data_IF_947268736861
#
_entry.id   IF_947268736861
#
_cell.length_a   1.000
_cell.length_b   1.000
_cell.length_c   1.000
_cell.angle_alpha   90.00
_cell.angle_beta   90.00
_cell.angle_gamma   90.00
#
_symmetry.space_group_name_H-M   'P 1'
#
loop_
_entity.id
_entity.type
_entity.pdbx_description
1 polymer ?
#
# COMPACT_ATOMS: atom_id res chain seq x y z
N UNK A 1 -11.92 3.53 37.04
CA UNK A 1 -12.82 4.52 36.20
C UNK A 1 -13.26 3.97 34.95
N UNK A 2 -14.58 3.69 34.95
CA UNK A 2 -15.07 3.09 33.68
C UNK A 2 -15.97 4.11 32.74
N UNK A 3 -15.32 4.04 31.66
CA UNK A 3 -15.14 5.29 30.09
C UNK A 3 -16.84 4.36 29.88
N UNK A 4 -17.90 5.16 30.28
CA UNK A 4 -19.23 5.12 29.69
C UNK A 4 -19.50 5.41 28.22
N UNK A 5 -19.01 5.09 27.54
CA UNK A 5 -19.54 5.76 26.20
C UNK A 5 -21.27 6.12 25.77
N UNK A 6 -21.43 7.26 25.57
CA UNK A 6 -23.06 8.23 24.96
C UNK A 6 -23.40 6.93 23.97
N UNK A 7 -24.24 5.90 24.61
CA UNK A 7 -25.22 5.44 22.97
C UNK A 7 -25.90 6.45 22.26
N UNK A 8 -26.16 6.16 21.23
CA UNK A 8 -26.64 7.57 20.67
C UNK A 8 -28.16 6.81 20.17
N UNK A 9 -28.79 7.39 20.68
CA UNK A 9 -30.20 7.07 20.93
C UNK A 9 -30.58 7.07 18.39
N UNK A 10 -31.28 6.12 18.22
CA UNK A 10 -31.56 5.63 16.99
C UNK A 10 -32.87 6.63 16.86
N UNK A 11 -33.79 6.67 17.79
CA UNK A 11 -34.99 7.30 17.56
C UNK A 11 -34.46 8.93 16.96
N UNK A 12 -34.03 9.52 17.65
CA UNK A 12 -34.03 10.56 17.40
C UNK A 12 -33.28 10.91 15.70
N UNK A 13 -32.83 9.76 15.26
CA UNK A 13 -32.04 9.76 13.63
C UNK A 13 -33.34 9.60 12.95
N UNK A 14 -34.34 8.64 13.33
CA UNK A 14 -35.31 8.48 12.33
C UNK A 14 -36.35 9.95 12.03
N UNK A 15 -36.28 10.67 13.40
CA UNK A 15 -37.19 11.37 13.16
C UNK A 15 -36.89 12.47 12.45
N UNK A 16 -35.88 12.79 12.11
CA UNK A 16 -35.97 14.18 11.61
C UNK A 16 -34.93 14.07 9.85
N UNK A 17 -35.70 12.27 9.73
CA UNK A 17 -35.27 12.16 7.85
C UNK A 17 -36.97 12.72 6.90
N UNK A 18 -37.47 13.23 7.94
CA UNK A 18 -39.46 12.78 7.19
C UNK A 18 -39.49 14.58 7.80
N UNK A 19 -39.31 15.08 8.24
CA UNK A 19 -39.81 16.50 7.86
C UNK A 19 -39.27 17.29 6.37
N UNK A 20 -40.12 17.53 5.58
CA UNK A 20 -40.45 17.66 4.15
C UNK A 20 -39.44 18.91 4.18
N UNK A 21 -38.04 19.21 3.90
CA UNK A 21 -37.28 20.06 3.93
C UNK A 21 -37.79 21.14 2.88
N UNK A 22 -38.76 22.48 3.55
CA UNK A 22 -39.70 22.78 2.52
C UNK A 22 -38.38 23.73 2.13
N UNK A 23 -37.86 23.53 0.40
CA UNK A 23 -37.07 24.25 -0.79
C UNK A 23 -38.11 25.12 -0.91
N UNK A 24 -37.86 25.88 -0.42
CA UNK A 24 -38.48 27.38 -0.54
C UNK A 24 -37.90 27.99 -2.07
N UNK A 25 -37.88 27.58 -2.99
CA UNK A 25 -37.37 27.50 -3.90
C UNK A 25 -37.83 29.16 -4.33
N UNK A 26 -37.16 30.27 -3.38
CA UNK A 26 -37.16 31.18 -4.06
C UNK A 26 -36.80 32.07 -5.05
N UNK A 27 -37.84 31.68 -6.16
CA UNK A 27 -37.48 32.20 -7.66
C UNK A 27 -36.80 33.64 -7.79
N UNK A 28 -36.21 33.49 -8.74
CA UNK A 28 -35.11 34.51 -8.80
C UNK A 28 -36.61 35.52 -9.39
N UNK A 29 -37.39 35.82 -9.52
CA UNK A 29 -38.76 36.48 -9.66
C UNK A 29 -38.41 37.35 -8.31
N UNK A 30 -38.52 36.49 -7.10
CA UNK A 30 -38.83 37.20 -5.68
C UNK A 30 -38.19 38.50 -5.15
N UNK A 31 -36.96 38.23 -5.44
CA UNK A 31 -35.71 38.70 -5.28
C UNK A 31 -35.93 40.36 -5.85
N UNK A 32 -36.13 40.11 -7.33
CA UNK A 32 -36.50 41.24 -8.60
C UNK A 32 -37.91 41.87 -7.74
N UNK A 33 -39.11 41.05 -7.35
CA UNK A 33 -40.11 41.70 -6.85
C UNK A 33 -39.72 42.34 -5.50
N UNK A 34 -39.02 42.01 -4.66
CA UNK A 34 -38.98 42.94 -3.23
C UNK A 34 -37.84 43.91 -3.96
N UNK A 35 -36.68 43.74 -4.51
CA UNK A 35 -36.00 45.26 -5.03
C UNK A 35 -37.12 46.27 -5.71
N UNK A 36 -37.76 45.71 -6.68
CA UNK A 36 -38.81 47.21 -7.29
C UNK A 36 -39.58 47.53 -6.27
N UNK A 37 -40.24 46.57 -5.14
CA UNK A 37 -41.06 47.29 -3.77
C UNK A 37 -39.99 48.24 -3.12
N UNK A 38 -38.83 47.83 -3.17
CA UNK A 38 -38.25 49.05 -2.21
C UNK A 38 -37.92 50.17 -3.07
N UNK A 39 -37.59 50.08 -4.35
CA UNK A 39 -37.05 50.75 -5.61
C UNK A 39 -37.80 52.21 -5.31
N UNK A 40 -39.19 51.64 -5.48
CA UNK A 40 -40.52 52.60 -5.85
C UNK A 40 -40.59 53.90 -4.89
N UNK A 41 -40.95 53.06 -3.73
CA UNK A 41 -40.90 54.00 -2.39
C UNK A 41 -39.92 54.94 -1.71
N UNK A 42 -38.51 54.41 -2.29
CA UNK A 42 -37.25 55.09 -2.10
C UNK A 42 -37.10 56.20 -2.99
N UNK A 43 -37.69 56.21 -4.49
CA UNK A 43 -37.57 57.20 -5.50
C UNK A 43 -38.51 58.04 -5.42
N UNK A 44 -40.27 57.48 -4.92
CA UNK A 44 -41.46 58.59 -4.39
C UNK A 44 -41.03 59.47 -3.52
N UNK A 45 -40.05 58.72 -1.82
CA UNK A 45 -38.91 59.51 -0.83
C UNK A 45 -38.59 60.68 -1.34
N UNK A 46 -37.61 60.54 -2.68
CA UNK A 46 -36.46 61.31 -2.82
C UNK A 46 -37.40 62.79 -3.73
N UNK A 47 -38.23 62.54 -4.28
CA UNK A 47 -38.97 63.42 -4.80
C UNK A 47 -39.86 64.39 -3.42
N UNK A 48 -40.43 63.66 -2.85
CA UNK A 48 -41.34 64.44 -1.63
C UNK A 48 -39.87 64.72 -0.98
N UNK A 49 -39.17 64.48 -0.40
CA UNK A 49 -38.10 65.33 0.55
C UNK A 49 -37.42 66.69 -0.60
N UNK A 50 -37.12 66.57 -1.82
CA UNK A 50 -36.40 67.67 -2.69
C UNK A 50 -37.60 68.77 -2.46
N UNK A 51 -38.88 68.18 -2.78
CA UNK A 51 -39.73 69.14 -2.76
C UNK A 51 -39.72 69.94 -1.27
N UNK A 52 -39.99 68.83 -0.48
CA UNK A 52 -40.52 69.59 0.89
C UNK A 52 -39.15 70.47 1.63
N UNK A 53 -37.98 70.21 0.94
CA UNK A 53 -36.97 71.39 1.01
C UNK A 53 -36.62 72.35 0.36
N UNK A 54 -37.34 72.19 -0.76
CA UNK A 54 -37.92 73.51 -1.19
C UNK A 54 -38.45 74.65 -0.94
N UNK A 55 -39.60 73.62 -0.50
CA UNK A 55 -40.70 74.81 0.01
C UNK A 55 -40.46 75.23 1.15
N UNK A 56 -39.40 75.13 2.31
CA UNK A 56 -38.86 75.39 3.71
C UNK A 56 -37.81 76.52 3.74
N UNK A 57 -37.28 76.55 2.87
CA UNK A 57 -36.15 77.57 2.26
C UNK A 57 -36.55 79.09 2.50
N UNK A 58 -36.13 79.78 3.25
CA UNK A 58 -36.56 81.34 2.45
C UNK A 58 -36.16 81.60 0.97
N UNK A 59 -37.23 82.74 0.65
CA UNK A 59 -36.89 83.11 -0.85
C UNK A 59 -35.99 84.40 -0.55
N UNK A 60 -35.17 84.51 -1.86
CA UNK A 60 -34.73 83.08 -2.80
C UNK A 60 -33.87 82.69 -2.49
N UNK A 61 -33.94 81.34 -1.98
CA UNK A 61 -33.03 80.05 -1.77
C UNK A 61 -32.97 79.63 -3.31
N UNK A 62 -31.57 79.73 -3.29
CA UNK A 62 -31.44 79.05 -4.82
C UNK A 62 -31.82 77.61 -5.17
N UNK A 63 -32.59 77.07 -6.03
CA UNK A 63 -32.70 75.79 -6.73
C UNK A 63 -31.94 74.51 -5.97
N UNK A 64 -30.41 75.21 -6.73
CA UNK A 64 -29.26 74.23 -6.37
C UNK A 64 -29.11 73.49 -5.19
N UNK A 65 -29.80 74.32 -4.26
CA UNK A 65 -29.13 73.83 -2.42
C UNK A 65 -30.14 72.74 -1.89
N UNK A 66 -31.69 73.17 -2.30
CA UNK A 66 -32.53 72.04 -2.28
C UNK A 66 -32.50 70.72 -2.92
N UNK A 67 -32.27 70.71 -4.15
CA UNK A 67 -31.50 69.15 -5.17
C UNK A 67 -30.37 68.86 -4.33
N UNK A 68 -29.35 69.56 -4.23
CA UNK A 68 -28.44 68.90 -3.59
C UNK A 68 -28.44 68.50 -2.60
N UNK A 69 -29.19 69.23 -1.72
CA UNK A 69 -28.94 68.02 0.15
C UNK A 69 -30.12 67.27 -0.04
N UNK A 70 -31.12 67.39 -1.07
CA UNK A 70 -32.15 65.92 -1.43
C UNK A 70 -31.32 64.67 -2.09
N UNK A 71 -30.61 65.29 -2.73
CA UNK A 71 -29.33 64.33 -3.58
C UNK A 71 -28.45 63.85 -2.79
N UNK A 72 -27.96 64.43 -1.63
CA UNK A 72 -26.72 63.94 -0.83
C UNK A 72 -27.17 63.30 0.10
N UNK A 73 -28.77 62.96 1.13
CA UNK A 73 -29.65 62.13 1.85
C UNK A 73 -29.74 61.03 1.17
N UNK A 74 -29.79 60.85 -0.39
CA UNK A 74 -30.36 59.29 -1.01
C UNK A 74 -29.34 59.05 -1.02
N UNK A 75 -28.25 59.81 -2.00
CA UNK A 75 -26.64 59.07 -1.84
C UNK A 75 -26.60 58.51 -0.97
N UNK A 76 -26.38 59.23 0.16
CA UNK A 76 -25.84 58.64 2.07
C UNK A 76 -26.85 57.50 1.89
N UNK A 77 -28.07 57.31 1.51
CA UNK A 77 -28.95 55.93 2.02
C UNK A 77 -28.97 55.37 1.05
N UNK A 78 -28.62 55.19 -0.40
CA UNK A 78 -28.08 54.34 -1.36
C UNK A 78 -26.94 53.45 -0.92
N UNK A 79 -25.74 54.60 -1.12
CA UNK A 79 -24.30 53.84 -0.58
C UNK A 79 -24.36 53.26 1.14
N UNK A 80 -24.91 53.81 1.92
CA UNK A 80 -25.28 52.80 2.95
C UNK A 80 -26.22 51.08 2.83
N UNK A 81 -26.90 51.03 2.14
CA UNK A 81 -27.58 50.18 1.33
C UNK A 81 -26.42 49.14 1.06
N UNK A 82 -25.34 50.11 -0.32
CA UNK A 82 -24.88 49.48 -0.97
C UNK A 82 -23.59 49.01 -0.09
N UNK A 83 -23.07 49.41 0.80
CA UNK A 83 -21.74 49.70 1.90
C UNK A 83 -21.99 48.15 2.54
N UNK A 84 -23.24 48.21 3.54
CA UNK A 84 -23.84 47.41 3.88
C UNK A 84 -23.73 45.66 3.18
N UNK A 85 -24.04 45.99 1.46
CA UNK A 85 -24.17 44.36 0.57
C UNK A 85 -22.50 44.33 0.45
N UNK A 86 -22.05 45.05 0.27
CA UNK A 86 -20.61 44.92 -0.20
C UNK A 86 -19.54 44.36 1.00
N UNK A 87 -19.53 45.05 2.53
CA UNK A 87 -18.92 44.44 3.38
C UNK A 87 -19.95 44.40 4.45
N UNK A 88 -19.76 43.02 4.98
CA UNK A 88 -20.12 42.31 6.35
C UNK A 88 -19.94 43.09 7.58
N UNK A 89 -18.56 43.42 7.61
CA UNK A 89 -18.02 43.88 8.95
C UNK A 89 -18.60 45.26 8.98
N UNK A 90 -18.67 45.91 8.09
CA UNK A 90 -19.00 47.27 8.12
C UNK A 90 -20.92 47.20 8.04
N UNK A 91 -21.40 46.11 8.25
CA UNK A 91 -22.93 46.67 8.14
C UNK A 91 -23.91 46.78 9.02
N UNK A 92 -23.69 46.45 10.44
CA UNK A 92 -23.99 46.72 12.07
C UNK A 92 -24.09 48.51 11.94
N UNK A 93 -22.86 49.23 11.50
CA UNK A 93 -22.38 50.78 11.81
C UNK A 93 -23.43 51.18 10.18
N UNK A 94 -23.33 50.82 9.51
CA UNK A 94 -23.94 50.99 7.89
C UNK A 94 -25.23 51.23 8.28
N UNK A 95 -26.27 50.18 9.06
CA UNK A 95 -27.90 49.82 9.58
C UNK A 95 -28.24 50.78 10.32
N UNK A 96 -27.13 51.09 11.41
CA UNK A 96 -27.76 52.11 12.49
C UNK A 96 -27.91 53.59 11.56
N UNK A 97 -27.17 53.46 10.89
CA UNK A 97 -26.47 55.25 9.82
C UNK A 97 -27.70 55.21 8.86
N UNK A 98 -28.01 54.33 8.15
CA UNK A 98 -29.04 54.04 7.66
C UNK A 98 -30.49 54.48 8.31
N UNK A 99 -30.86 53.34 9.38
CA UNK A 99 -32.23 54.27 9.79
C UNK A 99 -31.64 55.63 10.65
N UNK A 100 -30.60 55.82 11.04
CA UNK A 100 -30.86 57.59 11.75
C UNK A 100 -31.20 58.16 10.55
N UNK A 101 -30.60 57.75 9.15
CA UNK A 101 -30.80 58.62 7.70
C UNK A 101 -32.52 58.99 7.75
N UNK A 102 -33.00 57.82 7.51
CA UNK A 102 -34.22 57.52 7.71
C UNK A 102 -35.37 58.17 8.38
N UNK A 103 -34.94 58.25 9.60
CA UNK A 103 -35.72 58.65 10.55
C UNK A 103 -35.74 60.50 10.40
N UNK A 104 -34.40 60.97 10.04
CA UNK A 104 -34.17 62.53 9.91
C UNK A 104 -35.21 62.78 8.79
N UNK A 105 -35.00 61.40 7.77
CA UNK A 105 -35.66 61.96 6.62
C UNK A 105 -37.68 61.94 6.91
N UNK A 106 -37.82 61.16 7.66
CA UNK A 106 -38.96 60.77 7.84
C UNK A 106 -39.95 62.04 8.47
N UNK A 107 -38.70 62.32 9.71
CA UNK A 107 -38.68 64.11 10.85
C UNK A 107 -39.13 65.16 9.71
N UNK A 108 -38.13 65.20 8.41
CA UNK A 108 -38.31 66.85 7.73
C UNK A 108 -39.79 66.81 7.13
N UNK A 109 -39.61 65.15 6.19
CA UNK A 109 -41.18 65.26 5.58
C UNK A 109 -42.62 65.31 6.37
N UNK A 110 -42.24 64.56 7.52
CA UNK A 110 -43.88 64.90 8.39
C UNK A 110 -43.86 66.30 8.88
N UNK A 111 -43.11 67.14 9.09
CA UNK A 111 -42.77 68.61 9.65
C UNK A 111 -43.41 69.15 8.35
N UNK A 112 -43.14 68.88 7.44
CA UNK A 112 -43.72 69.82 6.00
C UNK A 112 -44.63 69.64 5.39
N UNK A 113 -44.99 67.99 5.70
CA UNK A 113 -46.66 67.54 5.64
C UNK A 113 -47.59 68.28 6.21
N UNK A 114 -47.15 68.71 7.39
CA UNK A 114 -48.28 69.04 9.08
C UNK A 114 -48.69 70.32 8.42
N UNK A 115 -48.01 71.28 7.90
CA UNK A 115 -48.20 72.52 7.29
C UNK A 115 -48.81 72.88 6.10
N UNK A 116 -49.03 71.64 5.39
CA UNK A 116 -49.91 71.50 3.89
C UNK A 116 -51.06 70.69 4.76
N UNK A 117 -51.21 69.68 4.99
CA UNK A 117 -52.89 69.11 5.77
C UNK A 117 -51.91 68.07 6.60
N UNK A 118 -52.79 67.81 8.12
CA UNK A 118 -52.29 67.10 9.21
C UNK A 118 -52.11 65.51 8.69
N UNK A 119 -53.37 65.19 8.02
CA UNK A 119 -53.17 63.99 7.25
C UNK A 119 -52.16 62.96 6.68
N UNK A 120 -51.30 64.23 6.11
CA UNK A 120 -50.13 64.05 5.30
C UNK A 120 -48.64 63.37 5.98
N UNK A 121 -48.93 63.79 7.08
CA UNK A 121 -47.72 63.48 8.37
C UNK A 121 -47.37 61.94 8.14
N UNK A 122 -48.36 61.35 7.67
CA UNK A 122 -47.97 59.67 7.38
C UNK A 122 -47.15 59.50 6.41
N UNK A 123 -46.78 60.17 5.45
CA UNK A 123 -45.76 60.46 4.39
C UNK A 123 -44.13 59.97 5.16
N UNK A 124 -44.42 60.95 6.15
CA UNK A 124 -42.78 60.93 7.18
C UNK A 124 -42.61 59.53 7.74
N UNK A 125 -43.90 58.34 7.54
CA UNK A 125 -43.40 56.83 7.45
C UNK A 125 -42.82 56.47 6.62
N UNK A 126 -42.72 56.61 4.71
CA UNK A 126 -42.31 56.46 4.26
C UNK A 126 -40.99 55.47 4.25
N UNK A 127 -40.10 56.53 4.46
CA UNK A 127 -38.43 56.64 4.71
C UNK A 127 -38.45 55.14 5.51
N UNK A 128 -38.60 55.10 6.61
CA UNK A 128 -38.66 53.94 7.53
C UNK A 128 -39.04 52.24 6.83
N UNK A 129 -40.19 52.67 6.28
CA UNK A 129 -40.58 51.63 5.59
C UNK A 129 -40.25 50.91 4.40
N UNK A 130 -39.61 51.86 3.75
CA UNK A 130 -38.90 51.68 2.42
C UNK A 130 -37.23 51.20 3.11
N UNK A 131 -36.78 51.52 4.50
CA UNK A 131 -35.31 51.19 4.92
C UNK A 131 -35.97 49.37 5.47
N UNK A 132 -36.91 49.38 6.15
CA UNK A 132 -37.17 48.46 6.56
C UNK A 132 -37.73 47.01 5.81
N UNK A 133 -38.41 47.26 4.82
CA UNK A 133 -37.92 46.58 3.36
C UNK A 133 -36.69 46.45 2.58
N UNK A 134 -35.95 47.28 2.67
CA UNK A 134 -34.44 46.90 2.07
C UNK A 134 -33.62 46.13 3.37
N UNK A 135 -33.90 46.18 4.51
CA UNK A 135 -33.11 45.42 5.79
C UNK A 135 -34.24 43.67 5.26
N UNK A 136 -35.02 43.89 4.83
CA UNK A 136 -35.82 42.07 4.55
C UNK A 136 -34.93 41.52 3.52
N UNK A 137 -35.07 42.13 2.68
CA UNK A 137 -33.98 42.09 1.39
C UNK A 137 -32.84 41.43 1.23
N UNK A 138 -31.96 42.17 2.20
CA UNK A 138 -30.55 42.36 2.45
C UNK A 138 -30.39 40.69 3.67
N UNK A 139 -31.56 40.60 4.53
CA UNK A 139 -31.37 39.56 5.34
C UNK A 139 -32.02 38.02 4.50
N UNK A 140 -32.73 38.10 3.51
CA UNK A 140 -32.96 36.92 2.58
C UNK A 140 -32.16 36.34 1.65
N UNK A 141 -31.32 37.62 1.53
CA UNK A 141 -29.75 37.44 0.42
C UNK A 141 -28.65 36.58 1.42
N UNK A 142 -28.19 37.18 2.60
CA UNK A 142 -27.91 36.84 3.32
C UNK A 142 -27.52 34.99 4.16
N UNK A 143 -29.20 35.19 4.66
CA UNK A 143 -29.53 33.54 4.57
C UNK A 143 -29.45 32.46 3.52
N UNK A 144 -29.77 32.84 2.02
CA UNK A 144 -29.37 32.22 0.84
C UNK A 144 -27.80 31.92 0.82
N UNK A 145 -27.03 32.48 1.05
CA UNK A 145 -25.71 32.87 0.71
C UNK A 145 -25.08 31.84 2.02
N UNK A 146 -25.39 31.84 3.15
CA UNK A 146 -25.21 30.83 4.08
C UNK A 146 -25.71 29.55 3.96
N UNK A 147 -26.77 29.28 3.18
CA UNK A 147 -27.55 27.94 3.03
C UNK A 147 -26.31 27.53 1.83
N UNK A 148 -26.41 28.18 0.89
CA UNK A 148 -25.78 28.09 -0.44
C UNK A 148 -23.78 27.59 -0.07
N UNK A 149 -23.31 28.24 1.71
CA UNK A 149 -22.11 27.71 1.84
C UNK A 149 -21.97 26.48 2.77
N UNK A 150 -23.71 26.31 3.36
CA UNK A 150 -23.47 25.18 3.74
C UNK A 150 -23.41 23.76 3.12
N UNK A 151 -24.66 24.64 1.81
CA UNK A 151 -24.60 23.28 0.81
C UNK A 151 -23.11 22.77 -0.15
N UNK A 152 -22.39 24.20 -0.06
CA UNK A 152 -21.23 23.40 -0.60
C UNK A 152 -20.10 23.04 0.36
N UNK A 153 -20.06 23.42 1.73
CA UNK A 153 -19.23 22.22 2.66
C UNK A 153 -19.99 21.19 2.50
N UNK A 154 -21.16 20.94 2.85
CA UNK A 154 -21.84 19.61 2.53
C UNK A 154 -21.35 18.63 1.43
N UNK A 155 -21.24 19.15 -0.01
CA UNK A 155 -21.49 18.55 -1.24
C UNK A 155 -19.71 18.39 -1.04
N UNK A 156 -18.91 18.94 -0.71
CA UNK A 156 -17.41 18.76 -0.21
C UNK A 156 -17.21 18.07 0.61
N UNK A 157 -17.68 17.53 1.60
CA UNK A 157 -17.59 17.02 2.37
C UNK A 157 -17.85 15.13 1.81
N UNK A 158 -18.85 15.69 1.21
CA UNK A 158 -19.68 13.87 1.04
C UNK A 158 -18.88 13.47 -0.60
N UNK A 159 -18.54 14.74 -1.58
CA UNK A 159 -17.11 14.03 -2.51
C UNK A 159 -15.83 13.78 -1.67
N UNK A 160 -15.22 14.24 -0.72
CA UNK A 160 -13.97 13.61 0.25
C UNK A 160 -14.44 12.59 0.71
N UNK A 161 -15.25 11.94 1.43
CA UNK A 161 -16.17 10.87 1.82
C UNK A 161 -15.70 9.80 0.59
N UNK A 162 -16.99 10.19 -0.40
CA UNK A 162 -16.66 9.39 -1.21
C UNK A 162 -15.28 8.79 -2.32
N UNK A 163 -14.76 9.85 -2.31
CA UNK A 163 -13.28 9.99 -2.89
C UNK A 163 -11.97 8.81 -1.65
N UNK A 164 -12.58 9.25 -0.44
CA UNK A 164 -12.00 8.08 0.63
C UNK A 164 -12.57 6.82 0.78
N UNK A 165 -13.88 6.56 0.36
CA UNK A 165 -14.06 5.28 -0.08
C UNK A 165 -13.84 4.36 -1.18
N UNK A 166 -13.72 5.27 -2.58
CA UNK A 166 -13.12 5.00 -3.11
C UNK A 166 -11.63 4.62 -3.30
N UNK A 167 -11.08 5.20 -2.57
CA UNK A 167 -9.41 5.47 -1.99
C UNK A 167 -9.16 3.67 -1.22
N UNK A 168 -10.31 3.34 -0.62
CA UNK A 168 -10.41 2.54 0.12
C UNK A 168 -10.77 0.82 -0.26
N UNK A 169 -11.60 1.10 -1.25
CA UNK A 169 -11.74 0.01 -2.23
C UNK A 169 -10.98 -0.21 -3.10
N UNK A 170 -10.01 1.32 -3.81
CA UNK A 170 -9.04 0.84 -5.12
C UNK A 170 -8.06 -0.29 -4.23
N UNK A 171 -8.27 -1.56 -4.76
CA UNK A 171 -6.98 -2.61 -4.80
C UNK A 171 -5.40 -1.98 -5.64
N UNK A 172 -5.47 -0.52 -5.69
CA UNK A 172 -4.43 -0.10 -6.71
C UNK A 172 -3.05 0.05 -5.35
N UNK A 173 -1.99 -0.81 -5.60
CA UNK A 173 -1.05 -0.72 -4.64
C UNK A 173 -0.43 0.74 -4.91
N UNK A 174 -0.25 1.58 -3.87
CA UNK A 174 0.48 2.85 -3.70
C UNK A 174 1.37 2.60 -4.64
N UNK A 175 2.09 4.46 -4.86
CA UNK A 175 3.23 4.30 -5.33
C UNK A 175 4.53 3.56 -4.65
N UNK A 176 4.49 4.17 -3.53
CA UNK A 176 5.54 3.70 -2.84
C UNK A 176 5.33 1.95 -2.76
N UNK A 177 4.57 1.05 -2.60
CA UNK A 177 4.15 -0.32 -2.46
C UNK A 177 4.62 -0.75 -4.19
N UNK A 178 4.28 -0.25 -5.26
CA UNK A 178 4.88 -0.17 -6.08
C UNK A 178 6.02 -0.29 -6.56
N UNK A 179 6.90 0.86 -5.79
CA UNK A 179 8.19 0.95 -5.81
C UNK A 179 8.90 -0.33 -4.95
N UNK A 180 8.54 -0.88 -3.88
CA UNK A 180 8.80 -1.79 -3.11
C UNK A 180 8.88 -3.08 -4.17
N UNK A 181 7.74 -3.38 -4.38
CA UNK A 181 7.75 -4.40 -5.17
C UNK A 181 8.57 -4.90 -6.45
N UNK A 182 9.24 -3.96 -7.16
CA UNK A 182 9.68 -3.85 -8.03
C UNK A 182 11.45 -3.87 -7.50
N UNK A 183 11.25 -3.13 -6.15
CA UNK A 183 12.92 -3.00 -5.62
C UNK A 183 13.03 -5.03 -5.42
N UNK A 184 11.56 -5.20 -5.13
CA UNK A 184 11.64 -6.99 -4.44
C UNK A 184 12.25 -7.63 -5.81
N UNK A 185 11.45 -7.06 -7.14
CA UNK A 185 11.71 -8.10 -7.76
C UNK A 185 13.13 -8.27 -8.94
N UNK A 186 13.59 -6.86 -8.48
CA UNK A 186 14.89 -6.57 -8.91
C UNK A 186 15.98 -7.21 -7.69
N UNK A 187 16.06 -7.23 -6.70
CA UNK A 187 16.79 -8.18 -5.73
C UNK A 187 16.23 -9.78 -5.72
N UNK A 188 15.31 -10.49 -6.09
CA UNK A 188 14.93 -11.49 -6.85
C UNK A 188 15.28 -11.60 -8.29
N UNK A 189 15.58 -11.08 -8.91
CA UNK A 189 16.80 -11.18 -10.33
C UNK A 189 17.89 -11.52 -10.13
N UNK A 190 18.30 -10.58 -9.31
CA UNK A 190 19.84 -10.30 -8.96
C UNK A 190 20.25 -11.74 -7.93
N UNK A 191 19.52 -12.19 -7.52
CA UNK A 191 19.87 -13.91 -6.59
C UNK A 191 19.92 -14.41 -7.26
N UNK A 192 18.88 -14.52 -8.89
CA UNK A 192 18.70 -15.79 -9.46
C UNK A 192 20.21 -15.95 -10.57
N UNK A 193 20.45 -14.55 -11.32
CA UNK A 193 21.63 -14.26 -11.98
C UNK A 193 23.03 -14.92 -11.36
N UNK A 194 22.76 -14.16 -9.82
CA UNK A 194 24.18 -14.72 -9.01
C UNK A 194 24.13 -16.41 -8.99
N UNK A 195 23.05 -16.72 -8.63
CA UNK A 195 22.95 -18.28 -8.37
C UNK A 195 23.26 -19.42 -9.42
N UNK A 196 23.21 -18.63 -10.74
CA UNK A 196 23.14 -19.04 -11.82
C UNK A 196 24.57 -18.98 -12.24
N UNK A 197 25.61 -18.04 -11.79
CA UNK A 197 26.96 -17.52 -12.28
C UNK A 197 27.82 -18.43 -11.38
N UNK A 198 27.57 -18.88 -10.04
CA UNK A 198 27.80 -19.94 -9.32
C UNK A 198 28.15 -21.09 -9.52
N UNK A 199 26.54 -21.70 -10.15
CA UNK A 199 26.87 -22.75 -10.75
C UNK A 199 27.33 -23.00 -12.00
N UNK A 200 27.40 -21.83 -12.63
CA UNK A 200 28.76 -22.02 -13.99
C UNK A 200 30.49 -22.38 -13.64
N UNK A 201 30.35 -21.73 -12.36
CA UNK A 201 31.73 -21.43 -11.46
C UNK A 201 32.14 -22.75 -11.26
N UNK A 202 30.89 -23.38 -10.37
CA UNK A 202 31.29 -24.79 -10.04
C UNK A 202 31.32 -25.67 -11.23
N UNK A 203 30.54 -25.81 -12.13
CA UNK A 203 30.58 -26.48 -13.32
C UNK A 203 32.04 -26.14 -14.09
N UNK A 204 32.77 -25.48 -14.36
CA UNK A 204 34.09 -24.90 -14.96
C UNK A 204 34.72 -25.66 -13.71
N UNK A 205 34.85 -25.02 -12.53
CA UNK A 205 35.55 -25.74 -11.42
C UNK A 205 35.95 -27.21 -11.81
N UNK A 206 34.85 -28.13 -11.60
CA UNK A 206 34.80 -29.86 -11.60
C UNK A 206 35.17 -30.13 -13.00
N UNK A 207 35.18 -29.70 -14.19
CA UNK A 207 35.69 -29.70 -15.86
C UNK A 207 37.13 -29.54 -15.72
N UNK A 208 37.87 -28.58 -14.86
CA UNK A 208 39.13 -28.47 -15.01
C UNK A 208 40.16 -29.50 -14.07
N UNK A 209 39.21 -29.72 -12.41
CA UNK A 209 39.26 -30.66 -12.22
C UNK A 209 39.52 -32.61 -12.49
N UNK A 210 38.59 -32.55 -13.49
CA UNK A 210 38.43 -33.38 -13.97
C UNK A 210 39.79 -33.67 -15.50
N UNK A 211 39.86 -32.76 -16.38
CA UNK A 211 41.41 -32.69 -16.84
C UNK A 211 42.28 -33.29 -16.05
N UNK A 212 42.47 -32.21 -15.03
CA UNK A 212 43.94 -32.17 -14.36
C UNK A 212 44.05 -33.61 -13.34
N UNK A 213 42.02 -34.56 -13.04
CA UNK A 213 42.73 -35.99 -13.20
C UNK A 213 42.60 -36.91 -14.41
N UNK A 214 42.39 -36.50 -15.44
CA UNK A 214 42.23 -37.50 -16.26
C UNK A 214 44.12 -37.29 -17.20
N UNK A 215 44.77 -35.57 -16.64
CA UNK A 215 45.91 -35.69 -16.90
C UNK A 215 47.01 -36.44 -16.26
N UNK A 216 46.70 -36.50 -14.74
CA UNK A 216 47.59 -37.21 -14.10
C UNK A 216 47.42 -38.94 -14.21
N UNK A 217 46.50 -39.55 -14.39
CA UNK A 217 45.78 -40.79 -14.68
C UNK A 217 46.71 -40.97 -15.61
N UNK A 218 46.84 -40.54 -17.01
CA UNK A 218 47.68 -40.33 -18.25
C UNK A 218 49.31 -40.48 -18.15
N UNK A 219 49.48 -39.64 -17.05
CA UNK A 219 51.02 -40.10 -16.50
C UNK A 219 51.42 -41.07 -15.74
N UNK A 220 50.40 -41.30 -14.97
CA UNK A 220 50.31 -42.86 -13.93
C UNK A 220 50.40 -43.89 -15.06
N UNK A 221 49.47 -43.46 -15.64
CA UNK A 221 49.29 -45.14 -16.68
C UNK A 221 50.87 -45.59 -17.98
N UNK A 222 51.33 -44.14 -18.42
CA UNK A 222 52.83 -43.78 -18.97
C UNK A 222 53.62 -44.12 -18.05
N UNK A 223 53.59 -44.11 -16.95
CA UNK A 223 54.94 -44.58 -15.62
C UNK A 223 54.96 -46.09 -15.94
N UNK A 224 53.45 -46.50 -15.02
CA UNK A 224 53.41 -47.67 -15.13
C UNK A 224 53.96 -48.83 -16.40
N UNK A 225 53.61 -48.74 -17.88
CA UNK A 225 53.88 -49.03 -18.89
C UNK A 225 55.48 -48.77 -18.92
N UNK A 226 56.23 -47.67 -18.87
CA UNK A 226 57.23 -47.70 -18.33
C UNK A 226 58.18 -48.68 -17.95
N UNK A 227 57.70 -49.22 -16.82
CA UNK A 227 57.68 -50.19 -15.27
C UNK A 227 57.52 -51.39 -15.71
N UNK A 228 56.21 -51.76 -16.74
CA UNK A 228 56.50 -52.79 -17.22
C UNK A 228 57.45 -53.64 -18.48
N UNK A 229 57.53 -52.46 -19.00
CA UNK A 229 58.44 -52.05 -20.19
C UNK A 229 60.19 -53.15 -19.97
N UNK A 230 60.09 -52.06 -18.49
CA UNK A 230 61.58 -52.37 -17.58
C UNK A 230 61.87 -53.71 -17.27
N UNK A 231 60.68 -54.59 -16.48
CA UNK A 231 60.12 -55.44 -16.07
C UNK A 231 60.21 -56.82 -16.94
N UNK A 232 59.99 -56.33 -18.42
CA UNK A 232 60.30 -57.22 -19.59
C UNK A 232 61.45 -57.71 -19.95
N UNK A 233 62.63 -56.81 -19.63
CA UNK A 233 63.56 -56.50 -20.19
C UNK A 233 64.60 -57.36 -18.96
N UNK A 234 64.04 -57.38 -17.64
CA UNK A 234 64.96 -57.76 -16.72
C UNK A 234 64.52 -59.41 -16.76
N UNK A 235 63.78 -59.86 -16.93
CA UNK A 235 62.49 -61.13 -17.32
C UNK A 235 63.31 -61.68 -18.29
N UNK A 236 63.64 -60.54 -19.92
CA UNK A 236 64.34 -61.45 -20.59
C UNK A 236 65.56 -62.11 -20.50
N UNK A 237 66.10 -60.53 -19.51
CA UNK A 237 67.48 -61.05 -19.24
C UNK A 237 67.83 -62.28 -18.16
N UNK A 238 67.04 -62.88 -17.24
CA UNK A 238 67.17 -63.95 -16.73
C UNK A 238 66.78 -64.83 -17.03
N UNK A 239 66.03 -64.92 -18.32
CA UNK A 239 65.47 -66.46 -19.05
C UNK A 239 67.04 -66.77 -19.81
N UNK A 240 67.15 -65.78 -20.41
CA UNK A 240 68.80 -65.60 -21.21
C UNK A 240 70.21 -66.25 -20.47
N UNK A 241 70.15 -65.50 -18.92
CA UNK A 241 70.99 -65.89 -17.80
C UNK A 241 71.21 -67.69 -17.39
N UNK A 242 69.75 -67.67 -17.22
CA UNK A 242 69.18 -69.21 -16.69
C UNK A 242 69.57 -70.41 -18.16
N UNK A 243 69.18 -69.93 -19.11
CA UNK A 243 69.60 -70.69 -20.60
C UNK A 243 71.33 -71.24 -20.24
N UNK A 244 72.41 -69.67 -20.17
CA UNK A 244 73.61 -69.40 -20.06
C UNK A 244 74.17 -70.74 -18.92
N UNK A 245 73.65 -70.53 -17.60
CA UNK A 245 74.02 -71.09 -16.64
C UNK A 245 73.63 -72.58 -16.60
N UNK A 246 72.60 -73.19 -17.02
CA UNK A 246 71.96 -74.29 -17.53
C UNK A 246 72.87 -75.10 -18.58
N UNK A 247 73.37 -74.02 -19.65
CA UNK A 247 74.36 -74.72 -20.92
C UNK A 247 76.17 -74.85 -20.33
N UNK A 248 76.20 -73.89 -18.92
CA UNK A 248 77.88 -74.13 -18.56
C UNK A 248 77.61 -75.32 -17.22
N UNK A 249 76.24 -75.41 -16.52
CA UNK A 249 76.12 -76.71 -15.93
C UNK A 249 76.09 -78.08 -16.28
N UNK A 250 75.71 -78.33 -17.70
CA UNK A 250 76.06 -79.69 -18.34
C UNK A 250 77.66 -80.47 -18.40
N UNK A 251 78.67 -79.63 -17.56
CA UNK A 251 79.96 -79.98 -18.03
C UNK A 251 80.40 -80.38 -16.36
N UNK A 252 79.99 -80.00 -14.83
CA UNK A 252 80.09 -80.51 -13.51
C UNK A 252 79.29 -81.04 -13.40
N UNK A 253 79.48 -82.49 -12.32
CA UNK A 253 78.38 -83.20 -11.17
C UNK A 253 77.45 -83.30 -11.41
N UNK A 254 76.81 -84.71 -11.72
CA UNK A 254 77.09 -85.81 -10.52
C UNK A 254 75.99 -86.39 -9.83
N UNK A 255 75.80 -87.47 -9.47
CA UNK A 255 74.72 -88.50 -8.67
C UNK A 255 74.40 -87.66 -7.35
N UNK A 256 72.89 -86.94 -6.89
CA UNK A 256 72.68 -86.84 -5.85
C UNK A 256 71.00 -87.27 -5.45
N UNK A 257 70.85 -88.30 -5.03
CA UNK A 257 69.78 -88.50 -4.71
C UNK A 257 68.88 -88.00 -3.63
N UNK A 258 67.55 -88.21 -3.46
CA UNK A 258 66.53 -88.08 -2.44
C UNK A 258 65.70 -87.07 -1.77
N UNK A 259 64.41 -86.94 -1.08
CA UNK A 259 63.42 -87.45 -1.38
C UNK A 259 62.09 -86.50 -1.46
N UNK A 260 61.02 -87.39 -2.29
CA UNK A 260 59.60 -86.92 -2.12
C UNK A 260 59.36 -86.57 -0.80
N UNK A 261 58.61 -85.81 -0.35
CA UNK A 261 57.61 -85.45 0.40
C UNK A 261 56.76 -84.26 0.19
N UNK A 262 55.28 -85.05 0.57
CA UNK A 262 54.20 -84.25 -0.05
C UNK A 262 54.00 -82.60 0.73
N UNK A 263 53.00 -81.84 0.62
CA UNK A 263 51.85 -81.54 0.87
C UNK A 263 51.11 -80.16 -0.20
N UNK A 264 49.83 -80.49 -0.15
CA UNK A 264 48.71 -80.13 -0.64
C UNK A 264 48.49 -78.49 -0.63
N UNK A 265 48.00 -78.12 -1.40
CA UNK A 265 46.45 -76.80 -1.32
C UNK A 265 46.31 -76.42 -2.79
N UNK A 266 45.43 -77.19 -3.49
CA UNK A 266 43.79 -76.90 -3.38
C UNK A 266 44.18 -75.06 -3.25
N UNK A 267 43.03 -74.45 -4.42
CA UNK A 267 41.58 -75.25 -5.42
C UNK A 267 41.90 -74.70 -6.54
N UNK A 268 40.91 -74.87 -7.34
CA UNK A 268 40.04 -74.93 -8.64
C UNK A 268 39.86 -73.40 -9.28
N UNK A 269 39.83 -73.17 -10.18
CA UNK A 269 39.47 -71.38 -10.82
C UNK A 269 37.77 -71.23 -10.95
N UNK A 270 37.40 -70.46 -11.47
CA UNK A 270 36.12 -70.15 -12.20
C UNK A 270 35.03 -69.56 -11.36
N UNK A 271 34.56 -68.53 -10.99
CA UNK A 271 33.48 -67.62 -11.44
C UNK A 271 33.76 -66.08 -11.13
N UNK A 272 33.76 -65.51 -11.96
CA UNK A 272 32.90 -65.04 -12.62
C UNK A 272 31.23 -64.71 -11.92
N UNK A 273 31.17 -63.62 -11.36
CA UNK A 273 30.03 -63.13 -11.34
C UNK A 273 30.25 -61.49 -10.30
N UNK A 274 30.06 -60.28 -10.33
CA UNK A 274 29.04 -59.13 -9.63
C UNK A 274 29.85 -58.39 -8.90
N UNK A 275 30.00 -57.19 -9.53
CA UNK A 275 29.85 -56.35 -9.01
C UNK A 275 28.59 -55.60 -8.78
N UNK A 276 28.35 -56.03 -7.03
CA UNK A 276 27.01 -55.75 -6.68
C UNK A 276 27.56 -54.97 -5.21
N UNK A 277 27.08 -53.61 -4.80
CA UNK A 277 27.01 -52.95 -3.56
C UNK A 277 27.04 -53.79 -2.40
N UNK A 278 27.38 -54.22 -1.36
CA UNK A 278 26.96 -54.82 -0.42
C UNK A 278 27.82 -53.96 0.48
N UNK A 279 27.99 -52.93 0.96
CA UNK A 279 28.32 -51.89 2.35
C UNK A 279 27.01 -52.74 3.29
N UNK A 280 27.23 -53.36 4.29
CA UNK A 280 26.35 -53.95 4.98
C UNK A 280 26.02 -52.13 5.96
N UNK A 281 24.58 -52.45 5.96
CA UNK A 281 24.04 -51.38 6.51
C UNK A 281 24.41 -52.11 8.20
N UNK A 282 25.35 -51.72 8.68
CA UNK A 282 25.08 -52.06 10.31
C UNK A 282 24.44 -50.68 11.21
N UNK A 283 23.23 -51.47 11.67
CA UNK A 283 22.15 -50.80 11.97
C UNK A 283 23.06 -50.23 13.25
N UNK A 284 22.98 -49.16 13.04
CA UNK A 284 23.50 -48.14 14.00
C UNK A 284 22.39 -48.22 15.17
N UNK A 285 22.60 -48.26 16.21
CA UNK A 285 21.61 -48.04 17.48
C UNK A 285 21.55 -46.81 17.44
N UNK A 286 20.27 -45.99 17.94
CA UNK A 286 19.86 -45.19 17.49
C UNK A 286 19.95 -44.29 19.01
N UNK A 287 21.17 -44.86 19.91
CA UNK A 287 21.48 -44.25 21.21
C UNK A 287 22.09 -42.74 20.93
N UNK A 288 22.57 -42.19 20.13
CA UNK A 288 23.36 -41.17 19.54
C UNK A 288 22.51 -40.19 19.22
N UNK A 289 21.09 -40.19 18.78
CA UNK A 289 20.51 -39.35 17.63
C UNK A 289 19.63 -38.31 18.71
N UNK A 290 19.90 -36.88 18.33
CA UNK A 290 18.75 -36.05 19.19
C UNK A 290 17.67 -36.45 18.86
N UNK A 291 17.33 -36.37 20.13
CA UNK A 291 15.34 -36.93 20.81
C UNK A 291 14.67 -36.25 19.33
N UNK A 292 14.79 -35.25 18.76
CA UNK A 292 13.62 -34.66 17.60
C UNK A 292 14.18 -35.51 16.03
N UNK A 293 15.06 -36.14 16.12
CA UNK A 293 15.68 -36.90 14.93
C UNK A 293 15.21 -38.29 15.42
N UNK A 294 15.20 -39.06 16.65
CA UNK A 294 14.55 -40.31 16.99
C UNK A 294 12.71 -40.04 16.69
N UNK A 295 12.57 -39.27 17.18
CA UNK A 295 11.11 -39.00 16.89
C UNK A 295 10.54 -39.15 15.93
N UNK A 296 11.11 -38.37 14.82
CA UNK A 296 11.22 -39.00 13.24
C UNK A 296 11.30 -39.88 12.91
N UNK A 297 12.41 -40.65 13.57
CA UNK A 297 12.50 -42.59 13.30
C UNK A 297 11.06 -43.44 13.85
N UNK A 298 10.74 -42.68 14.40
CA UNK A 298 9.97 -43.46 14.92
C UNK A 298 8.55 -42.99 14.56
N UNK A 299 8.19 -41.97 14.22
CA UNK A 299 7.13 -42.24 13.35
C UNK A 299 6.75 -42.57 11.74
N UNK A 300 8.35 -42.49 11.40
CA UNK A 300 8.04 -43.70 9.63
C UNK A 300 8.64 -44.85 10.27
N UNK A 301 9.07 -45.40 11.23
CA UNK A 301 8.80 -46.88 11.94
C UNK A 301 7.02 -47.15 11.65
N UNK A 302 6.68 -45.85 12.41
CA UNK A 302 4.81 -45.97 12.71
C UNK A 302 4.17 -45.97 11.09
N UNK A 303 4.50 -45.13 10.57
CA UNK A 303 4.03 -44.69 9.32
C UNK A 303 4.12 -45.70 7.80
N UNK A 304 5.16 -46.22 8.02
CA UNK A 304 5.70 -47.34 7.13
C UNK A 304 5.76 -46.36 6.06
N UNK A 305 5.02 -47.02 4.61
CA UNK A 305 5.30 -46.68 2.92
C UNK A 305 3.97 -45.48 3.19
N UNK A 306 2.65 -44.93 3.55
CA UNK A 306 2.27 -43.68 4.03
C UNK A 306 2.76 -42.83 4.66
N UNK A 307 4.29 -42.83 5.26
CA UNK A 307 4.91 -41.55 5.39
C UNK A 307 5.01 -40.56 4.49
N UNK A 308 4.47 -38.93 4.95
CA UNK A 308 4.58 -38.55 4.31
C UNK A 308 4.88 -37.06 5.08
N UNK A 309 5.96 -36.20 4.27
CA UNK A 309 6.81 -34.33 5.03
C UNK A 309 5.23 -33.76 5.75
N UNK A 310 4.22 -34.11 4.81
CA UNK A 310 3.24 -33.26 5.09
C UNK A 310 2.78 -34.24 6.88
N UNK A 311 2.13 -35.09 6.48
CA UNK A 311 1.65 -35.83 7.45
C UNK A 311 3.08 -36.14 8.85
N UNK A 312 4.09 -35.96 8.76
CA UNK A 312 4.91 -35.68 9.79
C UNK A 312 5.19 -34.27 10.42
N UNK A 313 5.11 -33.51 9.49
CA UNK A 313 4.87 -32.23 10.38
C UNK A 313 3.99 -31.73 11.09
N UNK A 314 2.65 -32.58 10.88
CA UNK A 314 1.49 -32.35 11.58
C UNK A 314 1.27 -33.26 12.64
N UNK A 315 1.71 -34.62 12.71
CA UNK A 315 2.03 -35.17 14.24
C UNK A 315 3.41 -34.76 14.90
N UNK A 316 4.28 -34.22 14.25
CA UNK A 316 5.25 -33.87 15.46
C UNK A 316 5.38 -32.65 16.18
N UNK A 317 3.98 -31.52 15.38
CA UNK A 317 3.89 -30.02 15.59
C UNK A 317 4.73 -29.11 14.88
N UNK A 318 5.58 -29.73 13.89
CA UNK A 318 6.56 -28.41 13.33
C UNK A 318 6.14 -28.37 11.58
N UNK A 319 6.78 -27.50 10.98
CA UNK A 319 6.75 -27.29 9.97
C UNK A 319 7.60 -28.05 8.69
N UNK A 320 6.96 -28.10 7.73
CA UNK A 320 7.46 -29.27 6.39
C UNK A 320 8.63 -29.18 6.32
N UNK A 321 9.30 -27.72 6.05
CA UNK A 321 11.26 -27.38 5.77
C UNK A 321 11.73 -28.01 6.97
N UNK A 322 11.06 -27.90 8.51
CA UNK A 322 11.85 -28.25 9.33
C UNK A 322 12.25 -30.49 9.29
N UNK A 323 10.93 -31.00 9.17
CA UNK A 323 11.08 -32.16 8.31
C UNK A 323 11.91 -32.49 7.67
N UNK A 324 12.36 -32.01 6.32
CA UNK A 324 12.52 -31.93 5.26
C UNK A 324 14.21 -31.90 5.88
N UNK A 325 14.31 -31.15 6.84
CA UNK A 325 16.24 -31.02 7.13
C UNK A 325 16.49 -31.82 7.76
N UNK A 326 15.23 -32.22 9.07
CA UNK A 326 15.73 -33.70 9.70
C UNK A 326 15.85 -34.81 8.94
N UNK A 327 14.69 -34.95 7.78
CA UNK A 327 14.99 -36.13 6.92
C UNK A 327 16.41 -36.27 6.74
N UNK A 328 16.77 -34.93 5.79
CA UNK A 328 18.22 -34.63 4.88
C UNK A 328 19.50 -35.28 5.99
N UNK A 329 19.41 -34.81 7.22
CA UNK A 329 19.79 -35.03 8.39
C UNK A 329 20.06 -36.98 8.59
N UNK A 330 18.78 -37.34 8.91
CA UNK A 330 18.90 -38.62 8.96
C UNK A 330 19.34 -39.63 8.02
N UNK A 331 19.29 -39.06 6.10
CA UNK A 331 20.20 -39.76 4.94
C UNK A 331 20.96 -39.86 5.18
N UNK A 332 22.29 -38.61 5.29
CA UNK A 332 23.63 -38.41 5.55
C UNK A 332 24.17 -39.39 6.67
N UNK A 333 23.48 -39.52 7.60
CA UNK A 333 23.38 -40.24 8.66
C UNK A 333 23.68 -41.98 8.59
N UNK A 334 22.52 -42.18 7.48
CA UNK A 334 22.71 -43.59 6.57
C UNK A 334 21.25 -43.92 7.28
N UNK A 335 20.15 -43.60 7.77
CA UNK A 335 19.21 -43.68 8.36
C UNK A 335 18.29 -43.91 7.59
N UNK A 336 17.32 -45.16 6.85
CA UNK A 336 16.32 -44.88 5.36
C UNK A 336 15.38 -44.20 6.33
N UNK A 337 14.81 -43.05 5.05
CA UNK A 337 14.06 -41.84 5.53
C UNK A 337 13.54 -41.85 3.51
N UNK A 338 13.78 -43.48 2.86
CA UNK A 338 12.94 -43.49 1.93
C UNK A 338 11.34 -43.34 1.66
N UNK A 339 10.74 -43.79 2.82
CA UNK A 339 9.13 -43.46 2.83
C UNK A 339 8.61 -42.17 2.73
N UNK A 340 9.39 -41.27 3.50
CA UNK A 340 8.87 -39.88 3.01
C UNK A 340 8.93 -38.85 2.16
N UNK A 341 8.49 -39.51 1.03
CA UNK A 341 8.72 -39.10 -0.48
C UNK A 341 7.56 -37.65 -0.19
N UNK A 342 7.93 -36.56 -1.48
CA UNK A 342 7.40 -35.49 -1.77
C UNK A 342 6.17 -35.67 -2.10
N UNK A 343 4.74 -36.09 -1.39
CA UNK A 343 4.05 -35.98 -1.95
C UNK A 343 3.39 -35.43 -3.42
N UNK A 344 3.23 -35.27 -4.31
CA UNK A 344 2.85 -34.50 -5.53
C UNK A 344 1.86 -35.32 -5.87
N UNK A 345 1.15 -34.92 -5.07
CA UNK A 345 -0.27 -35.08 -6.08
C UNK A 345 -1.24 -33.30 -5.10
#
# INVERSE_FOLDING_TARGET
>A
MTNVQPTKNPFKQAFWRHLPVQRSASSPGAVRVIILAAAIPSLASLILTVWSLMDSLPDPAPWGVGLAAGGVLDVALVSAVVIAWSNPAVARPAEIAGWAIAALAGVLVGWHSYGIDPMLVVLGLVPLVSKALWGLALRSRISRHAQEAEEAEAKRLAEAEEARREAELSTDLTHAQRAEVARRRQEAAYARELAAADRDYADATAEAEHEQKLASTRRAAEQRMALDREEARVAMQRQDLIREVRAGQGLALGSGEVPDDASSLSASPEALMGFGGAMGAQARTAEGLEPRLRELLDYVAQAGEDASVRAAARALGCDAATVRRRRDVLAEQGYDVSPLTRTTK
#
